data_IF_701328392959
#
_entry.id   IF_701328392959
#
_cell.length_a   1.000
_cell.length_b   1.000
_cell.length_c   1.000
_cell.angle_alpha   90.00
_cell.angle_beta   90.00
_cell.angle_gamma   90.00
#
_symmetry.space_group_name_H-M   'P 1'
#
loop_
_entity.id
_entity.type
_entity.pdbx_description
1 polymer ?
#
# COMPACT_ATOMS: atom_id res chain seq x y z
N UNK A 1 -21.25 -1.35 2.12
CA UNK A 1 -20.89 -0.41 2.49
C UNK A 1 -21.61 1.21 2.32
N UNK A 2 -21.19 1.89 1.25
CA UNK A 2 -22.43 2.80 0.67
C UNK A 2 -23.43 2.48 0.85
N UNK A 3 -23.65 1.28 0.25
CA UNK A 3 -25.36 1.17 -0.35
C UNK A 3 -25.90 0.75 1.63
N UNK A 4 -25.17 0.12 2.73
CA UNK A 4 -25.94 -0.02 3.81
C UNK A 4 -25.83 1.68 4.83
N UNK A 5 -25.19 2.87 3.94
CA UNK A 5 -25.40 3.64 4.81
C UNK A 5 -24.13 3.71 5.87
N UNK A 6 -22.81 3.18 5.78
CA UNK A 6 -21.82 2.67 6.59
C UNK A 6 -20.83 3.68 6.15
N UNK A 7 -20.92 4.46 4.68
CA UNK A 7 -19.92 5.28 4.66
C UNK A 7 -20.87 6.19 3.28
N UNK A 8 -20.35 7.19 3.55
CA UNK A 8 -20.58 8.33 2.53
C UNK A 8 -19.18 8.77 1.31
N UNK A 9 -19.11 8.62 0.25
CA UNK A 9 -18.63 8.93 -0.62
C UNK A 9 -17.93 10.16 -0.49
N UNK A 10 -18.71 11.15 -0.14
CA UNK A 10 -18.59 12.65 -0.58
C UNK A 10 -17.90 13.18 1.13
N UNK A 11 -17.88 12.36 1.85
CA UNK A 11 -17.98 12.51 3.23
C UNK A 11 -16.48 12.80 3.77
N UNK A 12 -15.44 13.32 4.27
CA UNK A 12 -14.31 13.19 4.08
C UNK A 12 -13.81 12.19 5.09
N UNK A 13 -12.56 11.70 4.76
CA UNK A 13 -11.94 10.02 5.27
C UNK A 13 -11.87 10.28 6.58
N UNK A 14 -11.20 11.50 7.10
CA UNK A 14 -10.86 11.85 8.60
C UNK A 14 -12.02 11.89 9.19
N UNK A 15 -13.61 11.69 8.72
CA UNK A 15 -14.32 11.30 9.32
C UNK A 15 -14.40 10.12 10.69
N UNK A 16 -13.76 8.75 9.85
CA UNK A 16 -13.82 7.65 10.30
C UNK A 16 -12.28 6.92 10.22
N UNK A 17 -11.24 7.67 10.04
CA UNK A 17 -9.67 7.51 10.30
C UNK A 17 -9.55 8.60 11.68
N UNK A 18 -10.21 9.68 11.81
CA UNK A 18 -9.76 10.37 12.28
C UNK A 18 -8.93 11.74 12.45
N UNK A 19 -7.48 11.93 12.89
CA UNK A 19 -6.47 13.14 12.84
C UNK A 19 -5.15 11.99 11.81
N UNK A 20 -5.43 11.32 11.11
CA UNK A 20 -4.27 10.42 10.74
C UNK A 20 -4.48 10.77 9.48
N UNK A 21 -5.26 12.21 8.94
CA UNK A 21 -4.67 13.00 7.69
C UNK A 21 -4.59 14.18 8.04
N UNK A 22 -4.00 14.63 9.36
CA UNK A 22 -3.69 16.29 9.83
C UNK A 22 -2.60 16.52 9.28
N UNK A 23 -2.44 17.78 8.49
CA UNK A 23 -1.07 18.17 8.18
C UNK A 23 -1.26 18.02 6.97
N UNK A 24 -2.05 17.43 6.01
CA UNK A 24 -1.55 17.06 4.74
C UNK A 24 -2.20 18.60 4.15
N UNK A 25 -0.85 19.07 3.75
CA UNK A 25 -1.15 20.71 3.20
C UNK A 25 -0.28 21.11 2.54
N UNK A 26 -0.93 22.01 1.22
CA UNK A 26 -0.41 22.34 -0.13
C UNK A 26 -0.59 23.77 -0.20
N UNK A 27 0.53 24.33 -0.20
CA UNK A 27 0.68 26.21 -0.35
C UNK A 27 -0.06 26.55 1.30
N UNK A 28 0.05 26.07 2.41
CA UNK A 28 -0.58 26.73 4.09
C UNK A 28 -1.95 26.29 3.67
N UNK A 29 -2.46 25.52 2.80
CA UNK A 29 -3.78 25.33 2.90
C UNK A 29 -3.99 23.76 3.54
N UNK A 30 -4.63 23.36 4.40
CA UNK A 30 -4.92 22.00 4.94
C UNK A 30 -5.91 21.10 4.41
N UNK A 31 -5.61 19.97 3.62
CA UNK A 31 -6.41 19.22 3.00
C UNK A 31 -6.86 18.16 3.55
N UNK A 32 -6.28 17.86 4.95
CA UNK A 32 -6.74 17.00 5.77
C UNK A 32 -8.39 16.56 6.36
N UNK A 33 -9.09 17.06 5.90
CA UNK A 33 -10.35 17.03 5.77
C UNK A 33 -10.80 16.87 4.38
N UNK A 34 -10.54 17.15 3.31
CA UNK A 34 -10.69 16.91 2.22
C UNK A 34 -11.06 15.57 0.72
N UNK A 35 -9.81 14.84 1.15
CA UNK A 35 -9.85 13.63 0.47
C UNK A 35 -11.52 12.74 1.23
N UNK A 36 -11.95 12.44 -0.06
CA UNK A 36 -13.24 12.14 0.34
C UNK A 36 -13.38 10.33 -0.19
N UNK A 37 -13.89 9.75 0.44
CA UNK A 37 -14.09 8.38 -0.32
C UNK A 37 -13.67 8.27 -2.12
N UNK A 38 -14.60 9.41 -2.62
CA UNK A 38 -14.61 9.52 -3.84
C UNK A 38 -13.43 9.36 -4.27
N UNK A 39 -12.49 10.99 -3.71
CA UNK A 39 -11.46 10.77 -4.42
C UNK A 39 -10.08 9.87 -4.53
N UNK A 40 -10.20 9.29 -2.67
CA UNK A 40 -8.84 8.12 -2.73
C UNK A 40 -9.55 6.91 -3.45
N UNK A 41 -10.55 6.39 -3.97
CA UNK A 41 -10.82 5.67 -4.86
C UNK A 41 -11.07 5.72 -6.42
N UNK A 42 -10.85 7.33 -6.41
CA UNK A 42 -10.21 7.47 -8.22
C UNK A 42 -9.23 8.03 -8.42
N UNK A 43 -8.26 8.51 -7.57
CA UNK A 43 -7.15 8.99 -7.82
C UNK A 43 -6.77 10.48 -7.81
N UNK A 44 -7.74 11.22 -7.06
CA UNK A 44 -7.88 12.58 -7.35
C UNK A 44 -7.40 12.93 -5.98
N UNK A 45 -7.47 12.16 -4.97
CA UNK A 45 -6.63 12.83 -3.38
C UNK A 45 -5.38 13.33 -3.66
N UNK A 46 -4.57 13.48 -4.25
CA UNK A 46 -3.04 14.44 -4.57
C UNK A 46 -2.03 13.44 -3.46
N UNK A 47 -2.13 12.15 -3.50
CA UNK A 47 -1.07 11.14 -2.31
C UNK A 47 0.11 11.33 -3.56
N UNK A 48 1.05 11.51 -2.96
CA UNK A 48 2.79 10.80 -3.80
C UNK A 48 2.12 9.00 -3.55
N UNK A 49 2.88 8.72 -4.64
CA UNK A 49 2.92 7.24 -4.65
C UNK A 49 5.01 6.60 -4.21
N UNK A 50 4.48 6.06 -2.78
CA UNK A 50 5.64 5.39 -2.35
C UNK A 50 6.80 4.65 -3.16
N UNK A 51 5.50 3.81 -3.93
CA UNK A 51 6.24 2.49 -4.60
C UNK A 51 7.31 2.98 -5.93
N UNK A 52 7.35 4.17 -6.23
CA UNK A 52 8.40 4.55 -6.89
C UNK A 52 9.24 5.46 -6.31
N UNK A 53 9.24 6.27 -4.69
CA UNK A 53 10.31 6.86 -4.10
C UNK A 53 11.38 6.08 -3.87
N UNK A 54 12.45 6.61 -4.32
CA UNK A 54 14.13 6.25 -3.59
C UNK A 54 14.43 6.47 -2.20
N UNK A 55 13.64 7.35 -1.72
CA UNK A 55 14.09 7.80 -0.26
C UNK A 55 12.92 6.59 0.53
N UNK A 56 12.04 6.66 0.58
CA UNK A 56 11.54 5.18 0.82
C UNK A 56 11.89 4.01 0.67
N UNK A 57 12.63 3.37 -0.59
CA UNK A 57 12.86 2.17 -0.61
C UNK A 57 14.35 2.04 0.25
N UNK A 58 14.93 3.63 0.28
CA UNK A 58 16.13 3.45 1.23
C UNK A 58 15.35 3.05 2.57
N UNK A 59 14.91 3.49 3.18
CA UNK A 59 13.98 3.37 4.43
C UNK A 59 13.56 1.84 4.46
N UNK A 60 13.08 1.37 3.67
CA UNK A 60 12.61 0.00 3.83
C UNK A 60 13.46 -1.06 3.30
N UNK A 61 14.86 -0.73 2.72
CA UNK A 61 15.98 -1.28 2.92
C UNK A 61 16.50 -1.81 4.39
N UNK A 62 16.55 -0.94 5.17
CA UNK A 62 17.00 -0.94 6.39
C UNK A 62 15.92 -1.58 7.51
N UNK A 63 15.02 -2.32 7.21
CA UNK A 63 13.87 -2.95 8.25
C UNK A 63 13.34 -4.00 7.56
N UNK A 64 14.64 -4.88 6.45
CA UNK A 64 13.97 -5.86 5.60
C UNK A 64 12.76 -7.09 6.45
N UNK A 65 12.88 -7.19 7.92
CA UNK A 65 12.43 -8.04 8.80
C UNK A 65 10.83 -7.75 9.47
N UNK A 66 10.51 -6.21 8.48
CA UNK A 66 9.57 -5.47 9.23
C UNK A 66 8.47 -5.16 8.12
N UNK A 67 7.20 -5.70 8.23
CA UNK A 67 6.00 -4.94 7.60
C UNK A 67 5.61 -3.75 7.74
N UNK A 68 6.06 -2.48 6.47
CA UNK A 68 5.07 -1.09 6.57
C UNK A 68 3.48 -1.42 7.07
N UNK A 69 3.38 -0.62 8.34
CA UNK A 69 2.03 -0.36 8.69
C UNK A 69 1.09 0.48 8.10
N UNK A 70 -0.10 0.66 7.81
CA UNK A 70 -0.86 1.45 6.92
C UNK A 70 -0.51 2.65 6.81
N UNK A 71 -0.33 2.85 8.60
CA UNK A 71 -0.46 4.51 9.30
C UNK A 71 0.69 4.55 9.10
N UNK A 72 1.53 3.94 8.89
CA UNK A 72 3.50 4.36 8.67
C UNK A 72 3.49 4.80 7.19
N UNK A 73 2.74 4.64 6.12
CA UNK A 73 2.75 4.82 4.69
C UNK A 73 1.83 6.32 4.74
N UNK A 74 1.00 6.58 5.54
CA UNK A 74 0.04 7.52 5.33
C UNK A 74 0.75 8.87 6.21
N UNK A 75 1.86 8.49 7.25
CA UNK A 75 2.30 9.52 7.78
C UNK A 75 3.75 10.09 6.60
N UNK A 76 4.09 9.28 6.27
CA UNK A 76 5.40 9.19 5.10
C UNK A 76 4.34 10.27 3.92
N UNK A 77 3.18 9.65 3.47
CA UNK A 77 2.37 11.00 2.41
C UNK A 77 2.14 12.55 3.02
N UNK A 78 1.69 11.74 4.73
CA UNK A 78 1.52 13.28 4.61
C UNK A 78 3.11 14.33 4.93
N UNK A 79 4.00 13.66 5.27
CA UNK A 79 4.96 14.25 5.01
C UNK A 79 5.64 15.30 4.09
N UNK A 80 5.14 14.14 2.56
CA UNK A 80 5.28 14.68 1.16
C UNK A 80 4.34 15.93 1.16
N UNK A 81 3.42 16.45 1.74
CA UNK A 81 1.83 16.74 0.99
C UNK A 81 1.47 16.47 0.01
N UNK A 82 0.24 16.97 -0.20
CA UNK A 82 -0.05 16.66 -1.37
C UNK A 82 0.51 17.54 -2.68
N UNK A 83 0.40 16.71 -4.04
CA UNK A 83 0.95 16.92 -5.61
C UNK A 83 0.24 17.76 -6.11
N UNK A 84 -1.06 17.93 -5.69
CA UNK A 84 -1.87 18.65 -6.15
C UNK A 84 -3.15 19.15 -5.27
N UNK A 85 -4.10 19.94 -5.53
CA UNK A 85 -5.24 19.86 -4.55
C UNK A 85 -6.08 18.56 -4.96
N UNK A 86 -6.62 18.22 -3.88
CA UNK A 86 -7.26 16.78 -3.82
C UNK A 86 -8.59 17.25 -5.00
N UNK A 87 -9.28 16.43 -5.65
CA UNK A 87 -10.00 17.15 -6.60
C UNK A 87 -9.39 17.44 -7.85
N UNK A 88 -8.25 17.99 -8.36
CA UNK A 88 -8.25 18.66 -9.52
C UNK A 88 -7.32 18.27 -10.28
N UNK A 89 -6.57 17.02 -9.83
CA UNK A 89 -5.87 16.33 -11.08
C UNK A 89 -6.28 14.45 -10.30
N UNK A 90 -5.37 13.99 -11.90
CA UNK A 90 -5.24 12.62 -11.32
C UNK A 90 -3.93 12.47 -11.18
N UNK A 91 -3.79 11.23 -9.96
CA UNK A 91 -2.38 10.88 -9.87
C UNK A 91 -2.43 9.48 -9.16
N UNK A 92 -2.39 8.50 -9.88
CA UNK A 92 -2.48 7.30 -9.66
C UNK A 92 -1.12 6.98 -7.87
N UNK A 93 -1.80 6.64 -6.81
CA UNK A 93 -0.95 6.24 -5.94
C UNK A 93 -1.52 5.46 -5.08
N UNK A 94 -1.15 4.28 -4.39
CA UNK A 94 -1.25 3.38 -3.55
C UNK A 94 -2.06 3.83 -2.20
N UNK A 95 -1.40 4.95 -1.51
CA UNK A 95 -1.63 5.83 0.01
C UNK A 95 -3.41 5.44 0.18
N UNK A 96 -4.04 6.48 -1.44
CA UNK A 96 -5.33 6.03 -0.87
C UNK A 96 -6.14 5.12 -0.74
N UNK A 97 -5.47 3.85 -1.14
CA UNK A 97 -6.13 2.82 -1.20
C UNK A 97 -5.99 2.27 0.95
N UNK A 98 -4.70 2.65 1.25
CA UNK A 98 -4.23 2.35 2.45
C UNK A 98 -5.26 3.39 3.65
N UNK A 99 -5.48 4.35 3.15
CA UNK A 99 -6.91 5.42 3.71
C UNK A 99 -7.88 4.52 3.73
N UNK A 100 -8.51 4.40 2.62
CA UNK A 100 -9.52 2.98 2.48
C UNK A 100 -9.43 1.89 2.99
N UNK A 101 -8.75 1.23 2.91
CA UNK A 101 -8.79 -0.28 4.36
C UNK A 101 -8.75 0.13 5.54
N UNK A 102 -8.51 1.44 6.16
CA UNK A 102 -8.65 1.85 7.52
C UNK A 102 -10.09 2.29 7.83
N UNK A 103 -10.59 3.32 6.76
CA UNK A 103 -12.16 3.47 7.00
C UNK A 103 -13.03 1.94 6.60
N UNK A 104 -12.28 1.03 6.03
CA UNK A 104 -12.79 -0.42 6.29
C UNK A 104 -13.13 -0.79 7.71
N UNK A 105 -11.92 -0.70 8.13
CA UNK A 105 -11.24 -0.99 9.81
C UNK A 105 -12.35 -0.49 10.55
N UNK A 106 -12.43 0.92 10.19
CA UNK A 106 -12.84 1.91 11.41
C UNK A 106 -14.74 1.36 11.14
N UNK A 107 -14.81 1.57 10.49
CA UNK A 107 -16.81 1.29 10.21
C UNK A 107 -17.05 -0.35 10.80
N UNK A 108 -16.28 -1.07 10.59
CA UNK A 108 -16.63 -2.77 10.63
C UNK A 108 -15.93 -2.99 11.83
N UNK A 109 -15.19 -2.69 12.26
CA UNK A 109 -14.53 -2.91 13.44
C UNK A 109 -13.57 -4.20 13.22
N UNK A 110 -13.28 -5.09 11.76
CA UNK A 110 -12.57 -5.97 11.47
C UNK A 110 -11.48 -5.53 10.43
N UNK A 111 -10.35 -6.43 10.47
CA UNK A 111 -9.67 -6.05 9.61
C UNK A 111 -10.07 -6.76 8.09
N UNK A 112 -9.55 -5.44 6.82
CA UNK A 112 -10.69 -5.70 5.66
C UNK A 112 -10.34 -7.54 4.89
N UNK A 113 -9.32 -7.47 5.54
CA UNK A 113 -9.04 -9.34 4.87
C UNK A 113 -10.38 -10.32 5.11
N UNK A 114 -11.05 -10.20 6.16
CA UNK A 114 -11.80 -10.83 6.72
C UNK A 114 -13.45 -10.24 6.11
N UNK A 115 -13.42 -8.52 6.11
CA UNK A 115 -14.29 -8.40 5.53
C UNK A 115 -14.43 -8.90 4.63
N UNK A 116 -13.28 -8.56 3.30
CA UNK A 116 -13.31 -9.01 2.33
C UNK A 116 -13.23 -10.30 1.93
N UNK A 117 -13.61 -11.12 3.02
CA UNK A 117 -13.43 -12.62 2.58
C UNK A 117 -14.96 -13.06 2.86
N UNK A 118 -15.86 -12.19 3.95
CA UNK A 118 -16.87 -12.52 4.58
C UNK A 118 -17.86 -11.68 3.27
N UNK A 119 -17.81 -10.88 3.00
CA UNK A 119 -18.71 -10.44 2.09
C UNK A 119 -18.51 -10.41 0.16
N UNK A 120 -16.90 -10.86 -0.46
CA UNK A 120 -17.08 -10.93 -1.56
C UNK A 120 -16.47 -12.21 -2.19
N UNK A 121 -15.45 -12.80 -1.01
CA UNK A 121 -14.77 -13.70 -1.64
C UNK A 121 -15.58 -15.37 -1.44
N UNK A 122 -15.92 -15.51 0.32
CA UNK A 122 -16.97 -16.44 0.39
C UNK A 122 -18.23 -16.55 -0.36
N UNK A 123 -19.18 -15.73 -0.89
CA UNK A 123 -20.39 -15.29 -1.42
C UNK A 123 -19.71 -15.88 -2.33
N UNK A 124 -18.56 -15.69 -3.50
CA UNK A 124 -18.64 -15.83 -4.80
C UNK A 124 -17.58 -17.04 -4.79
N UNK A 125 -17.26 -18.09 -3.61
CA UNK A 125 -16.32 -19.22 -3.70
C UNK A 125 -15.02 -18.94 -4.00
N UNK A 126 -14.36 -17.71 -3.76
CA UNK A 126 -12.92 -17.25 -4.24
C UNK A 126 -12.14 -17.65 -3.13
N UNK A 127 -11.90 -18.76 -3.32
CA UNK A 127 -11.16 -19.82 -2.37
C UNK A 127 -9.64 -19.18 -2.58
N UNK A 128 -9.00 -18.40 -3.87
CA UNK A 128 -7.24 -19.19 -3.80
C UNK A 128 -7.28 -17.60 -3.55
N UNK A 129 -8.04 -16.34 -3.50
CA UNK A 129 -7.71 -15.14 -3.04
C UNK A 129 -6.89 -14.95 -1.73
N UNK A 130 -5.65 -14.02 -1.47
CA UNK A 130 -5.20 -13.93 -0.15
C UNK A 130 -5.05 -12.61 -0.17
N UNK A 131 -4.85 -11.64 0.86
CA UNK A 131 -4.76 -10.82 1.19
C UNK A 131 -2.99 -10.25 2.13
N UNK A 132 -2.06 -10.29 1.76
CA UNK A 132 -0.98 -9.87 2.45
C UNK A 132 -0.80 -8.51 3.21
N UNK A 133 -0.05 -8.12 4.53
CA UNK A 133 0.68 -9.88 5.05
C UNK A 133 -0.63 -10.42 5.88
N UNK A 134 -2.04 -10.60 5.85
CA UNK A 134 -2.66 -10.84 7.30
C UNK A 134 -2.82 -12.57 6.41
N UNK A 135 -3.18 -12.50 5.76
CA UNK A 135 -3.54 -13.85 4.40
C UNK A 135 -2.23 -14.18 3.55
N UNK A 136 -1.32 -15.72 3.82
CA UNK A 136 -0.87 -15.95 3.01
C UNK A 136 -1.17 -17.35 2.40
N UNK A 137 -0.62 -17.48 1.00
CA UNK A 137 -1.44 -18.61 0.27
C UNK A 137 -0.64 -20.28 0.75
N UNK A 138 -1.07 -20.77 0.98
CA UNK A 138 -0.95 -22.44 1.96
C UNK A 138 0.73 -23.26 1.47
N UNK A 139 0.64 -22.68 -0.26
CA UNK A 139 1.83 -22.93 -0.54
C UNK A 139 3.07 -21.71 -1.68
N UNK A 140 3.98 -22.20 -1.17
CA UNK A 140 4.73 -20.77 -2.71
C UNK A 140 3.96 -20.71 -3.59
N UNK A 141 3.99 -19.18 -4.18
CA UNK A 141 3.29 -18.87 -5.62
C UNK A 141 4.45 -18.60 -6.25
N UNK A 142 4.61 -18.28 -7.40
CA UNK A 142 5.69 -18.30 -8.58
C UNK A 142 6.38 -17.59 -8.49
N UNK A 143 7.91 -17.58 -8.67
CA UNK A 143 8.79 -16.73 -8.33
C UNK A 143 8.43 -15.18 -9.03
N UNK A 144 8.83 -14.23 -8.39
CA UNK A 144 8.91 -12.79 -9.06
C UNK A 144 9.98 -12.32 -9.07
N UNK A 145 10.51 -11.81 -10.36
CA UNK A 145 11.58 -11.18 -11.22
C UNK A 145 11.51 -9.98 -11.33
N UNK A 146 12.50 -8.90 -11.03
CA UNK A 146 12.94 -7.87 -11.70
C UNK A 146 14.20 -7.70 -12.50
N UNK A 147 13.89 -6.77 -13.36
CA UNK A 147 14.69 -6.59 -14.65
C UNK A 147 14.97 -5.40 -14.65
N UNK A 148 16.12 -5.07 -15.63
CA UNK A 148 16.23 -3.44 -16.32
C UNK A 148 16.04 -2.13 -15.10
N UNK A 149 15.65 -1.73 -14.96
CA UNK A 149 15.59 -0.20 -13.95
C UNK A 149 15.14 -0.49 -12.76
N UNK A 150 14.35 -1.89 -12.36
CA UNK A 150 14.06 -2.26 -10.92
C UNK A 150 15.13 -3.71 -10.51
N UNK A 151 15.65 -3.74 -11.31
CA UNK A 151 16.84 -4.75 -11.13
C UNK A 151 17.83 -3.81 -10.83
N UNK A 152 18.09 -2.30 -11.66
CA UNK A 152 19.45 -1.74 -11.00
C UNK A 152 19.14 -1.36 -9.40
N UNK A 153 17.47 -0.88 -9.20
CA UNK A 153 17.08 -0.06 -8.04
C UNK A 153 17.68 -1.42 -6.85
N UNK A 154 17.60 -2.75 -6.90
CA UNK A 154 17.43 -3.57 -5.81
C UNK A 154 19.24 -4.07 -5.83
N UNK A 155 19.74 -3.40 -6.68
CA UNK A 155 21.10 -4.01 -7.29
C UNK A 155 22.28 -2.66 -6.46
N UNK A 156 21.39 -1.18 -5.96
CA UNK A 156 22.05 -0.15 -5.19
C UNK A 156 21.70 0.35 -3.92
N UNK A 157 20.59 -0.70 -3.67
CA UNK A 157 20.10 -0.64 -2.18
C UNK A 157 20.77 -1.45 -1.31
N UNK A 158 21.30 -1.21 0.13
CA UNK A 158 22.51 -2.09 0.55
C UNK A 158 22.16 -3.42 1.36
N UNK A 159 20.77 -3.39 1.53
CA UNK A 159 20.66 -5.10 1.76
C UNK A 159 20.12 -5.66 0.90
N UNK A 160 19.70 -5.37 -0.07
CA UNK A 160 19.08 -6.19 -1.38
C UNK A 160 20.53 -6.52 -2.43
N UNK A 161 21.85 -5.13 -2.54
CA UNK A 161 22.81 -5.99 -3.08
C UNK A 161 23.25 -6.70 -2.38
N UNK A 162 23.25 -6.88 -0.96
CA UNK A 162 24.18 -7.77 -0.38
C UNK A 162 23.38 -9.42 -0.21
N UNK A 163 22.60 -9.58 -1.40
CA UNK A 163 21.58 -10.70 -1.49
C UNK A 163 22.19 -11.08 -3.31
N UNK A 164 22.43 -9.87 -4.11
CA UNK A 164 22.57 -10.41 -5.64
C UNK A 164 23.71 -11.63 -5.69
N UNK A 165 24.45 -11.91 -4.67
CA UNK A 165 24.97 -13.38 -5.35
C UNK A 165 23.80 -14.77 -5.39
N UNK A 166 23.35 -14.66 -4.98
CA UNK A 166 21.93 -15.40 -4.47
C UNK A 166 20.71 -14.91 -5.55
N UNK A 167 20.41 -13.87 -5.46
CA UNK A 167 19.34 -13.50 -6.54
C UNK A 167 19.59 -13.14 -7.80
N UNK A 168 20.66 -13.12 -7.96
CA UNK A 168 21.38 -12.61 -10.13
C UNK A 168 20.69 -14.03 -10.22
N UNK A 169 19.69 -13.99 -11.34
CA UNK A 169 19.79 -15.10 -12.57
C UNK A 169 19.58 -14.80 -13.75
N UNK A 170 20.81 -15.03 -14.07
CA UNK A 170 21.56 -13.85 -15.67
C UNK A 170 21.34 -12.70 -15.72
N UNK A 171 19.91 -12.00 -16.75
CA UNK A 171 19.21 -10.65 -16.02
C UNK A 171 18.73 -10.25 -15.73
N UNK A 172 17.90 -10.86 -14.79
CA UNK A 172 17.38 -10.79 -13.64
C UNK A 172 17.34 -10.74 -12.42
N UNK A 173 17.17 -10.56 -11.31
CA UNK A 173 16.66 -10.52 -10.19
C UNK A 173 15.62 -11.02 -9.59
N UNK A 174 15.64 -12.07 -9.09
CA UNK A 174 14.55 -13.18 -8.23
C UNK A 174 14.30 -12.24 -6.76
N UNK A 175 13.26 -11.73 -6.98
CA UNK A 175 12.78 -10.79 -5.76
C UNK A 175 12.31 -11.79 -4.64
N UNK A 176 11.89 -13.26 -5.06
CA UNK A 176 11.62 -13.98 -4.00
C UNK A 176 12.25 -14.47 -2.76
N UNK A 177 13.63 -14.23 -3.10
CA UNK A 177 14.72 -14.48 -2.04
C UNK A 177 14.72 -13.67 -1.30
N UNK A 178 14.24 -11.75 -1.29
CA UNK A 178 14.15 -11.09 -0.50
C UNK A 178 13.29 -11.46 0.85
N UNK A 179 13.60 -10.94 1.86
CA UNK A 179 12.32 -10.69 2.81
C UNK A 179 11.07 -10.09 2.39
N UNK A 180 10.17 -11.22 2.20
CA UNK A 180 8.98 -10.52 1.54
C UNK A 180 8.43 -9.06 2.83
N UNK A 181 8.58 -9.31 4.03
CA UNK A 181 8.44 -7.67 4.92
C UNK A 181 8.79 -6.41 4.44
N UNK A 182 10.29 -6.93 3.69
CA UNK A 182 10.95 -5.87 3.06
C UNK A 182 10.05 -5.10 1.66
N UNK A 183 9.29 -6.08 0.88
CA UNK A 183 9.15 -5.59 -0.56
C UNK A 183 7.48 -6.20 -0.64
N UNK A 184 6.64 -6.62 0.15
CA UNK A 184 5.48 -5.99 0.53
C UNK A 184 5.13 -4.68 0.60
N UNK A 185 4.18 -4.13 -0.28
CA UNK A 185 3.32 -3.07 -0.01
C UNK A 185 2.49 -3.57 1.10
N UNK A 186 2.52 -2.08 2.16
CA UNK A 186 1.73 -2.10 3.30
C UNK A 186 0.03 -2.69 3.16
N UNK A 187 -0.65 -3.20 3.52
CA UNK A 187 -2.20 -4.27 3.95
C UNK A 187 -2.60 -3.60 2.64
N UNK A 188 -3.78 -4.28 2.13
CA UNK A 188 -4.40 -3.72 0.74
C UNK A 188 -4.00 -3.36 -0.41
N UNK A 189 -3.22 -3.61 -0.65
CA UNK A 189 -2.52 -2.80 -2.07
C UNK A 189 -1.73 -4.40 -2.96
N UNK A 190 -1.88 -4.25 -4.05
CA UNK A 190 -1.30 -5.49 -4.31
C UNK A 190 0.23 -5.88 -4.46
N UNK A 191 0.86 -6.82 -4.03
CA UNK A 191 2.10 -7.49 -4.65
C UNK A 191 2.29 -8.30 -2.85
N UNK A 192 2.65 -9.45 -3.89
CA UNK A 192 3.19 -10.84 -2.54
C UNK A 192 3.65 -11.79 -3.36
N UNK A 193 4.95 -12.21 -3.08
CA UNK A 193 5.09 -13.75 -3.02
C UNK A 193 5.20 -14.06 -1.47
N UNK A 194 5.08 -15.92 -1.76
CA UNK A 194 5.64 -16.30 -0.32
C UNK A 194 6.91 -17.16 -0.48
N UNK A 195 8.52 -17.09 -0.08
CA UNK A 195 9.48 -17.66 -0.66
C UNK A 195 9.39 -18.90 -0.20
N UNK A 196 10.10 -20.01 -0.84
CA UNK A 196 10.25 -21.78 -0.17
C UNK A 196 11.05 -21.27 1.18
#
# INVERSE_FOLDING_TARGET
MVAEGLVALDEPASTYVGDLLAGYTLDGVDYGDFPHGRQLLNHTDGFAEYAFDLGFYLQASERLDQVFEPGEIIDWAISKGPQHAPGTAYAYNTVGHNVVGLVIEAVTGQPPHEVLRERIFDPLDLKAIFLPPAEDPPQPVVHGYAATTLKAAFDLLPATAAMAPTATVGEVYDISVVPQEAIRSAGWTGGGSRPK
#
